data_IF_405167664138
#
_entry.id   IF_405167664138
#
_cell.length_a   1.000
_cell.length_b   1.000
_cell.length_c   1.000
_cell.angle_alpha   90.00
_cell.angle_beta   90.00
_cell.angle_gamma   90.00
#
_symmetry.space_group_name_H-M   'P 1'
#
loop_
_entity.id
_entity.type
_entity.pdbx_description
1 polymer ?
#
# COMPACT_ATOMS: atom_id res chain seq x y z
N UNK A 1 -21.11 65.69 51.47
CA UNK A 1 -19.90 64.57 51.77
C UNK A 1 -20.51 62.82 50.85
N UNK A 2 -21.92 62.91 51.33
CA UNK A 2 -22.53 61.53 50.52
C UNK A 2 -22.61 61.29 49.12
N UNK A 3 -22.94 62.25 48.43
CA UNK A 3 -23.24 62.03 46.50
C UNK A 3 -22.14 61.78 46.13
N UNK A 4 -21.03 62.26 46.43
CA UNK A 4 -19.75 62.32 45.32
C UNK A 4 -19.24 60.63 45.44
N UNK A 5 -19.16 60.20 46.38
CA UNK A 5 -18.79 58.64 46.41
C UNK A 5 -20.01 57.36 46.02
N UNK A 6 -20.83 57.67 45.97
CA UNK A 6 -22.05 56.73 44.87
C UNK A 6 -21.40 56.91 43.75
N UNK A 7 -21.38 58.05 42.90
CA UNK A 7 -20.96 58.11 41.97
C UNK A 7 -19.43 57.40 40.75
N UNK A 8 -18.69 57.66 41.94
CA UNK A 8 -17.24 56.80 41.90
C UNK A 8 -17.44 54.99 41.91
N UNK A 9 -18.48 54.84 43.33
CA UNK A 9 -18.88 53.06 43.69
C UNK A 9 -19.29 52.74 42.26
N UNK A 10 -20.43 53.66 41.72
CA UNK A 10 -21.41 53.04 40.24
C UNK A 10 -20.16 52.96 39.36
N UNK A 11 -18.94 53.60 38.95
CA UNK A 11 -18.37 53.83 38.21
C UNK A 11 -17.20 52.45 38.00
N UNK A 12 -16.69 52.18 39.09
CA UNK A 12 -15.87 50.74 39.65
C UNK A 12 -17.00 49.63 39.26
N UNK A 13 -18.32 49.20 39.75
CA UNK A 13 -18.81 48.28 39.87
C UNK A 13 -19.30 47.84 38.43
N UNK A 14 -19.41 49.23 37.33
CA UNK A 14 -19.58 48.74 36.09
C UNK A 14 -18.75 48.46 35.15
N UNK A 15 -17.42 49.34 35.30
CA UNK A 15 -15.97 48.89 35.22
C UNK A 15 -15.84 47.40 35.25
N UNK A 16 -15.62 46.87 36.71
CA UNK A 16 -15.96 45.63 37.05
C UNK A 16 -16.30 44.18 36.64
N UNK A 17 -17.60 45.23 36.30
CA UNK A 17 -18.47 44.00 35.74
C UNK A 17 -18.25 43.98 34.34
N UNK A 18 -18.30 45.12 33.35
CA UNK A 18 -17.43 44.77 32.35
C UNK A 18 -16.34 44.72 31.69
N UNK A 19 -15.26 44.22 32.81
CA UNK A 19 -13.93 43.86 32.50
C UNK A 19 -14.22 42.17 32.55
N UNK A 20 -15.31 41.60 33.68
CA UNK A 20 -15.83 40.12 33.61
C UNK A 20 -16.48 39.80 32.58
N UNK A 21 -17.17 40.42 31.94
CA UNK A 21 -17.91 39.95 31.22
C UNK A 21 -16.87 39.95 29.80
N UNK A 22 -16.26 40.98 29.27
CA UNK A 22 -15.21 41.03 28.35
C UNK A 22 -14.19 39.52 28.71
N UNK A 23 -13.75 38.89 29.67
CA UNK A 23 -13.26 37.72 30.18
C UNK A 23 -13.76 36.76 29.69
N UNK A 24 -15.42 36.81 30.25
CA UNK A 24 -16.18 35.64 30.01
C UNK A 24 -16.17 35.46 28.38
N UNK A 25 -16.83 36.52 27.65
CA UNK A 25 -16.62 36.41 26.32
C UNK A 25 -15.37 36.22 25.45
N UNK A 26 -14.52 36.02 25.75
CA UNK A 26 -13.50 35.78 25.65
C UNK A 26 -13.47 34.22 25.65
N UNK A 27 -13.28 33.70 26.83
CA UNK A 27 -13.03 32.11 26.76
C UNK A 27 -14.44 31.43 26.71
N UNK A 28 -15.62 32.04 26.28
CA UNK A 28 -16.29 31.34 25.69
C UNK A 28 -16.34 31.10 23.97
N UNK A 29 -15.55 32.33 23.49
CA UNK A 29 -14.76 32.28 22.37
C UNK A 29 -13.53 31.09 22.08
N UNK A 30 -12.95 31.38 23.21
CA UNK A 30 -11.72 30.36 22.94
C UNK A 30 -12.39 28.64 23.37
N UNK A 31 -13.15 28.59 24.16
CA UNK A 31 -14.02 27.12 24.29
C UNK A 31 -14.25 26.59 23.18
N UNK A 32 -14.86 27.36 22.47
CA UNK A 32 -15.88 27.05 20.92
C UNK A 32 -14.88 26.91 19.99
N UNK A 33 -13.55 27.38 20.12
CA UNK A 33 -12.69 26.80 19.13
C UNK A 33 -11.87 25.50 19.25
N UNK A 34 -11.44 25.40 21.07
CA UNK A 34 -11.25 24.06 21.31
C UNK A 34 -12.42 23.01 20.75
N UNK A 35 -13.41 23.10 21.05
CA UNK A 35 -14.47 22.04 21.07
C UNK A 35 -14.27 21.40 19.36
N UNK A 36 -14.47 22.31 18.57
CA UNK A 36 -14.51 22.25 17.68
C UNK A 36 -13.66 21.30 16.70
N UNK A 37 -11.82 21.31 17.31
CA UNK A 37 -10.73 21.26 17.28
C UNK A 37 -10.88 19.84 17.81
N UNK A 38 -11.09 19.49 18.79
CA UNK A 38 -11.53 17.91 19.58
C UNK A 38 -12.57 17.61 18.99
N UNK A 39 -13.60 17.89 18.47
CA UNK A 39 -14.61 16.83 17.55
C UNK A 39 -13.82 16.65 16.39
N UNK A 40 -12.92 17.47 15.41
CA UNK A 40 -12.40 16.78 14.11
C UNK A 40 -11.14 16.10 14.34
N UNK A 41 -10.45 15.87 15.81
CA UNK A 41 -9.33 15.37 16.13
C UNK A 41 -9.92 13.76 16.49
N UNK A 42 -11.35 13.66 17.31
CA UNK A 42 -12.03 12.83 17.45
C UNK A 42 -12.46 11.88 16.36
N UNK A 43 -12.74 12.41 15.57
CA UNK A 43 -13.02 11.84 13.95
C UNK A 43 -11.86 11.57 13.41
N UNK A 44 -10.85 11.70 13.22
CA UNK A 44 -9.38 11.57 12.32
C UNK A 44 -8.94 10.32 13.58
N UNK A 45 -9.43 10.21 14.60
CA UNK A 45 -9.06 8.74 15.38
C UNK A 45 -9.76 7.87 15.58
N UNK A 46 -11.26 8.70 15.24
CA UNK A 46 -12.21 7.07 14.59
C UNK A 46 -11.99 6.89 13.18
N UNK A 47 -11.85 7.60 12.39
CA UNK A 47 -11.08 6.87 11.01
C UNK A 47 -10.05 5.96 11.37
N UNK A 48 -8.66 6.32 11.98
CA UNK A 48 -8.27 5.31 11.75
C UNK A 48 -8.38 4.06 12.75
N UNK A 49 -8.84 3.96 13.72
CA UNK A 49 -9.57 2.84 14.05
C UNK A 49 -10.19 1.83 13.11
N UNK A 50 -10.75 2.42 12.43
CA UNK A 50 -11.87 1.90 11.24
C UNK A 50 -10.64 1.15 10.41
N UNK A 51 -9.92 1.75 10.10
CA UNK A 51 -9.02 1.34 9.13
C UNK A 51 -8.02 0.22 9.93
N UNK A 52 -7.36 0.11 11.04
CA UNK A 52 -7.19 -0.52 12.15
C UNK A 52 -7.89 -2.15 12.11
N UNK A 53 -8.89 -1.40 12.21
CA UNK A 53 -10.32 -2.64 12.06
C UNK A 53 -9.68 -3.81 10.60
N UNK A 54 -9.81 -3.00 9.36
CA UNK A 54 -9.63 -3.79 8.63
C UNK A 54 -8.37 -4.38 7.93
N UNK A 55 -7.18 -3.63 9.05
CA UNK A 55 -6.07 -4.86 8.61
C UNK A 55 -6.56 -5.60 9.75
N UNK A 56 -6.49 -5.62 11.22
CA UNK A 56 -6.57 -6.67 11.53
C UNK A 56 -7.54 -7.82 11.22
N UNK A 57 -8.61 -7.35 10.19
CA UNK A 57 -9.82 -8.32 9.78
C UNK A 57 -8.72 -9.18 8.65
N UNK A 58 -7.61 -8.90 7.29
CA UNK A 58 -7.09 -8.77 6.87
C UNK A 58 -5.75 -10.19 7.33
N UNK A 59 -5.23 -9.50 8.15
CA UNK A 59 -4.26 -10.60 9.05
C UNK A 59 -4.60 -11.57 9.57
N UNK A 60 -5.92 -11.39 10.05
CA UNK A 60 -6.78 -12.85 10.58
C UNK A 60 -7.35 -13.95 9.25
N UNK A 61 -7.62 -13.58 7.99
CA UNK A 61 -8.11 -13.31 6.89
C UNK A 61 -6.50 -14.68 6.11
N UNK A 62 -5.53 -14.24 6.12
CA UNK A 62 -3.87 -14.02 5.76
C UNK A 62 -3.40 -15.65 7.10
N UNK A 63 -3.98 -15.34 7.93
CA UNK A 63 -3.48 -16.24 9.05
C UNK A 63 -4.65 -17.71 8.83
N UNK A 64 -6.26 -17.25 8.29
CA UNK A 64 -7.17 -18.50 8.17
C UNK A 64 -6.73 -19.17 6.87
N UNK A 65 -6.56 -18.64 5.96
CA UNK A 65 -5.87 -19.42 4.58
C UNK A 65 -5.00 -19.26 3.70
N UNK A 66 -3.84 -18.39 4.53
CA UNK A 66 -2.32 -19.55 4.84
C UNK A 66 -1.78 -19.94 5.59
N UNK A 67 -2.32 -20.97 6.63
CA UNK A 67 -1.75 -22.09 7.56
C UNK A 67 -0.04 -22.39 7.38
N UNK A 68 -0.25 -22.82 6.05
CA UNK A 68 1.65 -22.96 6.08
C UNK A 68 2.41 -22.12 5.59
N UNK A 69 3.56 -21.68 6.26
CA UNK A 69 4.64 -21.19 5.94
C UNK A 69 5.31 -21.11 4.72
N UNK A 70 5.27 -22.42 4.89
CA UNK A 70 5.73 -23.32 3.69
C UNK A 70 4.87 -23.40 2.16
N UNK A 71 3.66 -23.23 2.06
CA UNK A 71 2.92 -23.37 1.24
C UNK A 71 2.69 -22.35 0.11
N UNK A 72 2.04 -22.80 -1.01
CA UNK A 72 1.88 -22.06 -1.99
C UNK A 72 1.13 -21.22 -2.43
N UNK A 73 1.32 -19.65 -2.14
CA UNK A 73 0.39 -18.73 -2.23
C UNK A 73 0.42 -18.25 -3.68
N UNK A 74 -1.13 -18.26 -3.76
CA UNK A 74 -1.29 -17.85 -5.65
C UNK A 74 -2.79 -16.83 -5.14
N UNK A 75 -2.75 -16.26 -6.42
CA UNK A 75 -3.75 -15.10 -6.64
C UNK A 75 -5.51 -16.13 -6.56
N UNK A 76 -5.54 -16.94 -7.15
CA UNK A 76 -6.60 -17.59 -7.03
C UNK A 76 -7.29 -18.11 -5.77
N UNK A 77 -6.38 -18.32 -4.61
CA UNK A 77 -6.61 -18.86 -3.28
C UNK A 77 -7.96 -17.82 -2.45
N UNK A 78 -8.24 -18.39 -1.26
CA UNK A 78 -9.72 -17.37 -0.66
C UNK A 78 -8.92 -15.97 -0.07
N UNK A 79 -7.41 -15.85 0.45
CA UNK A 79 -7.02 -14.60 0.88
C UNK A 79 -7.24 -13.42 -0.09
N UNK A 80 -7.15 -13.97 -1.33
CA UNK A 80 -7.00 -13.46 -2.68
C UNK A 80 -8.37 -12.95 -3.14
N UNK A 81 -9.40 -13.66 -2.99
CA UNK A 81 -10.86 -13.68 -3.24
C UNK A 81 -11.36 -12.86 -2.66
N UNK A 82 -12.74 -12.31 -2.46
CA UNK A 82 -13.92 -11.68 -1.62
C UNK A 82 -13.07 -10.85 -0.92
N UNK A 83 -13.10 -9.77 -1.09
CA UNK A 83 -12.56 -8.08 -0.64
C UNK A 83 -13.92 -7.95 0.63
N UNK A 84 -13.53 -7.87 1.53
CA UNK A 84 -14.98 -7.75 2.42
C UNK A 84 -15.38 -5.87 2.06
N UNK A 85 -16.70 -5.87 1.95
CA UNK A 85 -17.32 -5.09 2.00
C UNK A 85 -17.96 -4.18 3.50
N UNK A 86 -17.45 -4.42 4.87
CA UNK A 86 -17.63 -4.29 5.82
C UNK A 86 -18.68 -2.64 6.01
N UNK A 87 -19.91 -2.96 5.93
CA UNK A 87 -20.73 -1.82 6.13
C UNK A 87 -20.25 -1.34 7.57
N UNK A 88 -20.36 -0.19 7.96
CA UNK A 88 -20.75 0.23 9.62
C UNK A 88 -21.87 2.20 9.29
N UNK A 89 -21.66 2.18 10.75
CA UNK A 89 -22.88 3.37 10.87
C UNK A 89 -22.29 4.61 10.09
N UNK A 90 -23.21 4.84 8.77
CA UNK A 90 -22.63 6.51 7.77
C UNK A 90 -21.94 6.12 7.15
N UNK A 91 -21.11 4.81 6.96
CA UNK A 91 -19.89 4.34 5.99
C UNK A 91 -19.46 2.81 6.00
N UNK A 92 -18.43 2.50 5.05
CA UNK A 92 -18.09 1.33 4.95
C UNK A 92 -16.43 1.33 5.07
N UNK A 93 -16.02 0.00 5.03
CA UNK A 93 -14.55 -0.72 5.25
C UNK A 93 -14.21 -1.25 4.06
N UNK A 94 -13.74 -1.11 2.97
CA UNK A 94 -12.66 -2.02 2.07
C UNK A 94 -11.84 -2.06 2.32
N UNK A 95 -11.89 -3.78 1.82
CA UNK A 95 -9.92 -4.34 2.24
C UNK A 95 -9.45 -5.20 0.80
N UNK A 96 -7.97 -4.40 0.69
CA UNK A 96 -7.25 -4.98 -0.59
C UNK A 96 -6.00 -5.87 -0.42
N UNK A 97 -6.08 -7.45 -0.56
CA UNK A 97 -4.60 -7.78 0.01
C UNK A 97 -4.18 -8.14 -0.97
N UNK A 98 -2.74 -8.00 -1.28
CA UNK A 98 -1.98 -7.74 -2.05
C UNK A 98 -0.39 -8.75 -1.44
N UNK A 99 -0.13 -9.67 -2.46
CA UNK A 99 1.43 -10.33 -2.37
C UNK A 99 2.58 -9.33 -2.86
N UNK A 100 3.21 -8.90 -2.20
CA UNK A 100 4.39 -8.15 -2.41
C UNK A 100 5.71 -8.97 -3.13
N UNK A 101 5.52 -10.34 -3.02
CA UNK A 101 6.66 -11.25 -3.64
C UNK A 101 6.03 -11.24 -5.07
N UNK A 102 4.66 -10.78 -5.36
CA UNK A 102 4.57 -10.87 -7.43
C UNK A 102 4.98 -9.74 -7.69
N UNK A 103 6.09 -8.74 -7.11
CA UNK A 103 6.45 -7.96 -7.15
C UNK A 103 7.88 -7.72 -7.41
N UNK A 104 8.92 -7.28 -8.31
CA UNK A 104 10.57 -7.20 -8.76
C UNK A 104 10.89 -6.70 -7.10
N UNK A 105 11.86 -7.86 -6.44
CA UNK A 105 12.19 -7.23 -5.20
C UNK A 105 13.48 -6.88 -5.74
N UNK A 106 13.63 -5.16 -5.55
CA UNK A 106 14.99 -4.16 -5.58
C UNK A 106 16.31 -4.84 -4.68
N UNK A 107 15.80 -5.51 -3.58
CA UNK A 107 16.83 -5.82 -2.98
C UNK A 107 18.04 -7.34 -3.71
N UNK A 108 17.71 -7.48 -4.70
CA UNK A 108 18.30 -8.50 -5.49
C UNK A 108 19.22 -7.81 -6.21
N UNK A 109 19.45 -6.13 -6.25
CA UNK A 109 20.18 -5.22 -6.92
C UNK A 109 21.20 -4.67 -6.33
N UNK A 110 20.75 -4.85 -4.77
CA UNK A 110 21.46 -4.37 -4.13
C UNK A 110 22.56 -5.48 -3.29
N UNK A 111 23.51 -5.83 -4.14
CA UNK A 111 24.53 -6.75 -3.85
C UNK A 111 25.70 -6.06 -3.57
N UNK A 112 26.93 -6.71 -2.62
CA UNK A 112 28.49 -6.23 -2.70
C UNK A 112 28.80 -6.78 -3.80
N UNK A 113 28.59 -7.82 -4.72
CA UNK A 113 29.50 -8.22 -5.88
C UNK A 113 28.32 -8.21 -6.85
N UNK A 114 28.71 -8.81 -8.53
CA UNK A 114 28.11 -8.97 -9.73
C UNK A 114 26.80 -8.92 -9.12
N UNK A 115 25.80 -8.46 -10.01
CA UNK A 115 24.41 -8.35 -9.70
C UNK A 115 24.08 -10.47 -11.42
N UNK A 116 23.70 -11.19 -10.47
CA UNK A 116 22.86 -12.30 -11.30
C UNK A 116 22.99 -11.60 -12.70
N UNK A 117 23.04 -12.47 -13.89
CA UNK A 117 22.69 -12.07 -15.26
C UNK A 117 21.34 -12.32 -15.39
N UNK A 118 20.69 -12.62 -15.12
CA UNK A 118 19.40 -12.96 -15.29
C UNK A 118 18.19 -11.83 -14.89
N UNK A 119 18.77 -11.96 -13.32
CA UNK A 119 17.94 -10.69 -12.74
C UNK A 119 18.35 -9.61 -13.45
N UNK A 120 19.53 -8.77 -13.70
CA UNK A 120 19.51 -8.02 -14.51
C UNK A 120 19.37 -7.72 -15.56
N UNK A 121 18.75 -8.71 -16.65
CA UNK A 121 18.44 -8.66 -17.40
C UNK A 121 16.77 -8.40 -17.57
N UNK A 122 15.99 -9.08 -16.60
CA UNK A 122 14.84 -8.83 -15.96
C UNK A 122 14.82 -7.53 -15.33
N UNK A 123 15.30 -6.49 -14.67
CA UNK A 123 15.50 -5.07 -14.26
C UNK A 123 15.32 -4.71 -15.68
N UNK A 124 15.84 -5.33 -16.91
CA UNK A 124 16.17 -3.99 -18.01
C UNK A 124 14.78 -4.34 -18.75
N UNK A 125 13.85 -5.70 -18.65
CA UNK A 125 12.94 -5.81 -19.52
C UNK A 125 12.00 -4.77 -18.88
N UNK A 126 11.79 -4.93 -17.58
CA UNK A 126 11.09 -4.57 -16.27
C UNK A 126 10.92 -2.48 -17.25
N UNK A 127 11.99 -2.24 -17.11
CA UNK A 127 12.33 -0.65 -17.39
C UNK A 127 11.89 -0.46 -18.86
N UNK A 128 11.75 -1.23 -19.54
CA UNK A 128 12.10 -1.37 -21.39
C UNK A 128 10.50 -0.70 -21.30
N UNK A 129 9.50 -2.26 -20.27
CA UNK A 129 8.51 -2.43 -20.90
C UNK A 129 7.47 -1.36 -20.09
N UNK A 130 7.95 -0.86 -19.01
CA UNK A 130 7.36 0.79 -18.45
C UNK A 130 7.57 1.96 -19.32
N UNK A 131 8.62 1.84 -20.53
CA UNK A 131 8.74 3.19 -21.32
C UNK A 131 9.57 4.22 -20.17
N UNK A 132 10.67 3.75 -19.04
CA UNK A 132 10.91 4.69 -17.88
C UNK A 132 12.89 4.39 -18.73
N UNK A 133 13.52 5.69 -18.49
CA UNK A 133 14.89 5.79 -18.96
C UNK A 133 15.44 4.69 -17.58
N UNK A 134 15.94 4.04 -18.90
CA UNK A 134 17.04 2.68 -18.53
C UNK A 134 17.58 3.62 -16.89
N UNK A 135 17.82 2.99 -15.76
CA UNK A 135 18.76 2.69 -14.86
C UNK A 135 19.35 1.55 -14.81
N UNK A 136 20.83 1.46 -14.98
CA UNK A 136 21.83 0.00 -14.97
C UNK A 136 21.72 -0.64 -13.48
N UNK A 137 21.84 -2.03 -13.52
CA UNK A 137 21.88 -2.96 -11.81
C UNK A 137 22.72 -2.27 -11.39
N UNK A 138 24.02 -1.93 -12.01
CA UNK A 138 25.18 -1.31 -10.96
C UNK A 138 25.05 -0.37 -10.80
N UNK A 139 24.34 1.01 -10.84
CA UNK A 139 23.80 1.88 -10.55
C UNK A 139 23.11 1.91 -8.72
N UNK A 140 23.00 0.35 -8.32
CA UNK A 140 22.28 0.11 -7.39
C UNK A 140 23.25 -0.69 -6.53
N UNK A 141 24.29 -1.61 -7.21
CA UNK A 141 25.04 -2.16 -6.50
C UNK A 141 25.64 -1.50 -5.14
N UNK A 142 25.69 -2.08 -3.55
CA UNK A 142 26.30 -1.73 -2.53
C UNK A 142 25.45 -0.67 -2.18
N UNK A 143 24.69 -0.49 -2.48
CA UNK A 143 23.88 0.79 -1.63
C UNK A 143 23.04 -0.25 -0.32
N UNK A 144 22.31 0.68 0.20
CA UNK A 144 22.23 0.08 1.86
C UNK A 144 20.92 0.88 1.62
N UNK A 145 19.25 0.18 1.90
CA UNK A 145 18.14 0.59 1.60
C UNK A 145 17.59 0.07 3.04
N UNK A 146 16.90 0.98 3.69
CA UNK A 146 15.67 0.66 4.14
C UNK A 146 14.46 1.21 3.85
N UNK A 147 14.00 1.96 3.03
CA UNK A 147 12.78 2.24 2.56
C UNK A 147 12.96 2.34 1.12
N UNK A 148 11.78 2.02 0.48
CA UNK A 148 11.90 1.79 -1.44
C UNK A 148 12.13 3.21 -1.94
N UNK A 149 11.67 4.44 -0.65
CA UNK A 149 11.21 5.66 -1.33
C UNK A 149 12.94 6.22 -1.97
N UNK A 150 13.99 5.63 -0.56
CA UNK A 150 15.29 6.33 -0.88
C UNK A 150 15.58 5.96 -2.43
N UNK A 151 14.80 5.12 -3.13
CA UNK A 151 15.62 4.89 -4.49
C UNK A 151 15.60 6.46 -5.26
N UNK A 152 14.66 7.30 -5.04
CA UNK A 152 14.59 9.07 -5.08
C UNK A 152 15.62 9.61 -5.25
N UNK A 153 17.03 8.96 -4.32
CA UNK A 153 18.21 9.37 -4.21
C UNK A 153 19.27 9.26 -4.95
N UNK A 154 19.25 8.03 -5.86
CA UNK A 154 20.29 7.15 -6.72
C UNK A 154 19.59 8.50 -7.98
N UNK A 155 21.11 8.53 -8.75
CA UNK A 155 21.43 9.30 -9.88
C UNK A 155 20.58 8.47 -11.09
N UNK A 156 19.53 9.55 -11.65
CA UNK A 156 18.73 9.16 -13.16
C UNK A 156 17.50 8.50 -12.41
N UNK A 157 16.95 8.80 -11.10
CA UNK A 157 15.68 8.31 -10.56
C UNK A 157 14.36 9.75 -10.27
N UNK A 158 14.13 9.87 -10.95
CA UNK A 158 13.40 11.48 -11.13
C UNK A 158 11.74 10.85 -10.28
N UNK A 159 11.20 11.84 -10.10
CA UNK A 159 9.81 11.51 -9.61
C UNK A 159 8.50 10.79 -10.22
N UNK A 160 9.12 11.40 -11.51
CA UNK A 160 8.18 10.45 -12.58
C UNK A 160 8.49 8.78 -12.86
N UNK A 161 9.73 8.57 -12.93
CA UNK A 161 10.26 7.34 -12.92
C UNK A 161 10.01 6.49 -11.86
N UNK A 162 10.35 7.41 -10.53
CA UNK A 162 9.73 6.66 -9.15
C UNK A 162 8.32 6.45 -9.55
N UNK A 163 7.36 6.81 -9.18
CA UNK A 163 6.24 6.81 -9.61
C UNK A 163 5.09 5.37 -10.92
N UNK A 164 6.25 5.56 -11.94
CA UNK A 164 6.00 4.77 -12.42
C UNK A 164 6.33 3.19 -12.46
N UNK A 165 7.56 3.15 -11.45
CA UNK A 165 8.21 2.23 -11.07
C UNK A 165 7.27 1.64 -9.79
N UNK A 166 7.44 2.88 -9.03
CA UNK A 166 6.72 2.20 -7.32
C UNK A 166 5.93 0.95 -7.35
N UNK A 167 4.82 0.66 -8.61
CA UNK A 167 3.99 -0.48 -8.82
C UNK A 167 4.04 -1.47 -8.95
N UNK A 168 5.71 -1.83 -9.44
CA UNK A 168 5.93 -3.08 -9.84
C UNK A 168 7.43 -3.39 -8.98
N UNK A 169 7.94 -2.74 -8.19
CA UNK A 169 9.04 -2.66 -7.66
C UNK A 169 8.36 -3.30 -6.04
N UNK A 170 9.42 -3.81 -5.10
CA UNK A 170 9.33 -3.84 -3.86
C UNK A 170 10.59 -4.11 -3.23
N UNK A 171 10.83 -3.56 -1.84
CA UNK A 171 12.13 -3.65 -1.53
C UNK A 171 11.75 -5.03 0.18
N UNK A 172 12.05 -6.37 -0.21
CA UNK A 172 11.88 -7.20 0.95
C UNK A 172 13.39 -7.82 0.93
N UNK A 173 13.08 -9.02 1.68
CA UNK A 173 14.30 -9.57 2.07
C UNK A 173 15.54 -9.70 0.84
N UNK A 174 16.69 -10.10 0.69
CA UNK A 174 17.70 -10.31 -0.24
C UNK A 174 17.18 -11.51 -1.00
N UNK A 175 16.95 -12.42 -0.34
CA UNK A 175 16.25 -13.75 -0.68
C UNK A 175 15.03 -14.33 -1.00
N UNK A 176 14.15 -13.16 -1.20
CA UNK A 176 12.68 -13.42 -1.67
C UNK A 176 12.68 -13.19 -3.20
N UNK A 177 12.54 -14.06 -3.48
CA UNK A 177 11.98 -14.99 -4.83
C UNK A 177 10.59 -14.04 -5.29
N UNK A 178 10.77 -13.99 -6.49
CA UNK A 178 9.50 -13.36 -7.26
C UNK A 178 8.24 -14.85 -7.21
N UNK A 179 7.18 -14.30 -6.74
CA UNK A 179 6.09 -15.42 -6.73
C UNK A 179 5.42 -15.23 -8.03
N UNK A 180 5.35 -16.48 -8.63
CA UNK A 180 5.21 -15.94 -10.14
C UNK A 180 3.36 -16.79 -10.02
N UNK A 181 3.05 -17.04 -8.79
CA UNK A 181 1.53 -17.83 -8.65
C UNK A 181 0.45 -16.39 -8.33
N UNK A 182 1.44 -14.74 -8.36
CA UNK A 182 0.91 -13.60 -7.72
C UNK A 182 1.59 -12.31 -8.55
N UNK A 183 2.45 -12.63 -9.23
CA UNK A 183 3.06 -11.55 -10.19
C UNK A 183 2.26 -11.31 -11.42
N UNK A 184 2.15 -10.33 -11.39
CA UNK A 184 1.22 -9.64 -13.10
C UNK A 184 1.90 -10.08 -14.57
N UNK A 185 0.91 -9.84 -15.25
CA UNK A 185 1.44 -10.14 -16.29
C UNK A 185 2.73 -9.24 -17.16
N UNK A 186 2.75 -7.96 -16.56
CA UNK A 186 4.18 -7.28 -17.12
C UNK A 186 5.12 -7.63 -16.17
N UNK A 187 4.84 -8.19 -15.21
CA UNK A 187 6.06 -9.15 -14.60
C UNK A 187 6.76 -10.65 -15.14
N UNK A 188 5.63 -11.11 -15.28
CA UNK A 188 6.05 -11.93 -16.21
C UNK A 188 6.57 -12.19 -17.77
N UNK A 189 6.25 -11.07 -18.45
CA UNK A 189 7.29 -10.44 -19.66
C UNK A 189 8.47 -10.36 -19.46
N UNK A 190 8.74 -10.31 -18.16
CA UNK A 190 10.61 -9.72 -17.91
C UNK A 190 10.84 -11.27 -18.27
N UNK A 191 10.40 -12.40 -18.03
CA UNK A 191 10.97 -13.26 -17.70
C UNK A 191 11.77 -13.77 -19.05
N UNK A 192 12.44 -14.54 -19.51
CA UNK A 192 13.38 -14.95 -20.84
C UNK A 192 12.26 -15.13 -22.03
N UNK A 193 12.37 -14.73 -23.13
CA UNK A 193 11.68 -15.24 -24.35
C UNK A 193 10.03 -14.83 -24.22
N UNK A 194 9.33 -14.32 -22.99
CA UNK A 194 8.29 -14.21 -22.82
C UNK A 194 7.91 -12.86 -23.16
N UNK A 195 7.05 -13.08 -24.48
CA UNK A 195 6.27 -11.60 -24.81
C UNK A 195 4.87 -11.29 -23.96
N UNK A 196 4.60 -9.79 -23.86
CA UNK A 196 3.48 -9.10 -23.22
C UNK A 196 2.51 -10.06 -24.02
N UNK A 197 1.96 -10.93 -24.86
CA UNK A 197 0.88 -11.29 -24.85
C UNK A 197 1.08 -12.91 -24.49
N UNK A 198 2.07 -13.26 -24.69
CA UNK A 198 2.13 -14.90 -23.35
C UNK A 198 2.12 -14.57 -22.05
N UNK A 199 2.46 -13.30 -21.59
CA UNK A 199 2.35 -13.58 -19.95
C UNK A 199 1.23 -12.92 -19.97
N UNK A 200 0.14 -12.42 -20.67
CA UNK A 200 -1.49 -12.48 -20.74
C UNK A 200 -2.28 -13.74 -20.63
N UNK A 201 -1.43 -14.55 -21.34
CA UNK A 201 -2.14 -15.99 -21.80
C UNK A 201 -1.40 -16.87 -20.58
N UNK A 202 -0.59 -16.81 -20.07
CA UNK A 202 -0.69 -17.31 -18.40
C UNK A 202 -0.68 -16.98 -17.54
N UNK A 203 -1.11 -15.63 -17.42
CA UNK A 203 -2.34 -15.14 -16.58
C UNK A 203 -3.39 -15.88 -16.04
N UNK A 204 -3.85 -15.74 -17.75
CA UNK A 204 -4.90 -16.19 -17.58
C UNK A 204 -5.46 -17.56 -17.41
N UNK A 205 -4.13 -18.58 -17.70
CA UNK A 205 -4.58 -19.71 -17.99
C UNK A 205 -4.13 -20.41 -16.49
N UNK A 206 -3.63 -19.36 -15.66
CA UNK A 206 -2.80 -19.41 -14.39
C UNK A 206 -3.55 -20.88 -13.01
N UNK A 207 -3.62 -21.80 -13.00
CA UNK A 207 -4.12 -22.36 -12.17
C UNK A 207 -4.80 -21.80 -11.39
N UNK A 208 -6.04 -22.02 -10.18
CA UNK A 208 -6.31 -21.35 -9.54
C UNK A 208 -5.45 -21.43 -8.40
N UNK A 209 -5.37 -22.61 -7.85
CA UNK A 209 -4.00 -22.80 -6.63
C UNK A 209 -2.87 -22.40 -6.83
N UNK A 210 -2.47 -21.67 -8.20
CA UNK A 210 -0.97 -21.74 -8.70
C UNK A 210 -0.62 -22.56 -9.38
N UNK A 211 0.69 -22.97 -9.54
CA UNK A 211 1.74 -23.55 -9.99
C UNK A 211 2.35 -24.50 -8.48
N UNK A 212 2.53 -25.19 -8.67
CA UNK A 212 2.96 -26.46 -7.34
C UNK A 212 4.75 -25.67 -6.73
N UNK A 213 5.07 -25.98 -8.19
CA UNK A 213 6.84 -25.33 -7.76
C UNK A 213 7.47 -24.92 -9.21
N UNK A 214 8.33 -24.28 -9.27
CA UNK A 214 8.47 -23.96 -10.42
C UNK A 214 8.86 -24.34 -11.85
N UNK A 215 9.12 -25.97 -11.64
CA UNK A 215 9.36 -26.60 -12.99
C UNK A 215 7.86 -27.04 -13.50
N UNK A 216 6.68 -27.33 -12.97
CA UNK A 216 5.33 -27.31 -13.24
C UNK A 216 4.91 -25.69 -13.85
N UNK A 217 5.69 -24.36 -13.65
CA UNK A 217 5.48 -23.33 -14.28
C UNK A 217 6.43 -23.19 -15.51
N UNK A 218 8.25 -23.77 -15.50
CA UNK A 218 8.83 -23.66 -16.85
C UNK A 218 8.78 -24.57 -17.76
N UNK A 219 7.93 -25.53 -17.05
CA UNK A 219 7.53 -26.87 -18.28
C UNK A 219 6.25 -26.70 -18.75
N UNK A 220 5.43 -25.31 -18.59
CA UNK A 220 4.10 -25.07 -19.52
C UNK A 220 4.59 -24.81 -20.80
N UNK A 221 3.88 -26.02 -21.43
CA UNK A 221 4.06 -26.17 -22.75
C UNK A 221 4.34 -24.35 -23.83
N UNK A 222 3.80 -23.39 -23.42
CA UNK A 222 4.19 -21.99 -23.52
C UNK A 222 5.39 -21.65 -23.41
N UNK A 223 6.03 -21.97 -22.48
CA UNK A 223 7.49 -21.45 -21.79
C UNK A 223 8.72 -22.17 -22.23
N UNK A 224 8.20 -23.62 -23.13
CA UNK A 224 9.49 -24.85 -23.31
C UNK A 224 10.12 -24.26 -24.39
N UNK A 225 11.23 -24.45 -24.15
CA UNK A 225 12.00 -23.89 -25.26
C UNK A 225 12.74 -22.71 -25.09
N UNK A 226 12.13 -21.49 -24.70
CA UNK A 226 12.26 -20.37 -24.03
C UNK A 226 13.75 -20.11 -23.43
N UNK A 227 13.98 -21.26 -22.77
CA UNK A 227 14.77 -20.86 -21.74
C UNK A 227 14.27 -19.89 -20.23
N UNK A 228 13.84 -19.82 -19.97
CA UNK A 228 13.58 -19.27 -18.91
C UNK A 228 14.11 -19.63 -17.19
N UNK A 229 14.96 -18.95 -16.70
CA UNK A 229 15.57 -19.55 -15.55
C UNK A 229 15.24 -19.68 -14.37
N UNK A 230 15.04 -20.37 -14.19
CA UNK A 230 14.39 -20.80 -12.29
C UNK A 230 14.69 -19.23 -11.43
N UNK A 231 16.24 -18.74 -11.57
CA UNK A 231 17.05 -17.97 -10.35
C UNK A 231 15.77 -17.13 -10.35
N UNK A 232 15.46 -16.95 -8.96
CA UNK A 232 15.18 -15.74 -8.69
C UNK A 232 13.57 -15.96 -8.30
N UNK A 233 12.83 -16.94 -8.95
CA UNK A 233 11.75 -17.26 -9.08
C UNK A 233 11.09 -18.80 -7.90
N UNK A 234 9.91 -17.82 -7.58
CA UNK A 234 9.56 -19.19 -6.30
C UNK A 234 7.95 -18.97 -6.37
N UNK A 235 7.51 -20.18 -5.76
CA UNK A 235 5.98 -19.95 -5.65
C UNK A 235 5.24 -19.73 -4.60
N UNK A 236 6.50 -19.20 -2.94
CA UNK A 236 5.58 -19.08 -1.81
C UNK A 236 5.91 -17.57 -1.55
N UNK A 237 4.65 -17.17 -0.86
CA UNK A 237 5.27 -15.62 -0.13
C UNK A 237 5.08 -15.39 1.26
N UNK A 238 5.58 -14.44 1.97
CA UNK A 238 5.44 -14.21 3.46
C UNK A 238 5.55 -12.63 3.75
N UNK A 239 5.22 -12.00 2.37
CA UNK A 239 5.03 -10.42 2.41
C UNK A 239 3.99 -9.54 1.80
N UNK A 240 2.60 -8.81 2.59
CA UNK A 240 1.52 -8.54 1.86
C UNK A 240 1.72 -7.70 2.61
N UNK A 241 0.92 -6.90 1.32
CA UNK A 241 0.36 -5.36 1.58
C UNK A 241 -1.02 -5.34 1.85
N UNK A 242 -1.77 -4.92 2.51
CA UNK A 242 -3.05 -4.70 3.11
C UNK A 242 -3.29 -3.36 2.86
N UNK A 243 -3.97 -3.04 1.84
CA UNK A 243 -5.06 -1.41 1.62
C UNK A 243 -6.54 -1.34 2.40
N UNK A 244 -6.41 -1.01 3.47
CA UNK A 244 -8.11 -0.31 3.81
C UNK A 244 -8.38 0.84 3.47
N UNK A 245 -9.57 1.25 2.66
CA UNK A 245 -9.92 2.41 2.33
C UNK A 245 -11.63 2.00 3.38
N UNK A 246 -11.20 3.52 4.02
CA UNK A 246 -12.83 3.92 5.22
C UNK A 246 -13.22 5.07 4.22
N UNK A 247 -14.77 4.79 4.25
CA UNK A 247 -15.60 5.69 3.98
C UNK A 247 -16.61 6.42 5.11
N UNK A 248 -16.51 7.48 5.94
CA UNK A 248 -17.51 7.81 7.10
C UNK A 248 -17.84 9.16 6.91
N UNK A 249 -19.06 9.35 6.18
CA UNK A 249 -19.93 10.57 5.83
C UNK A 249 -19.04 10.65 4.42
N UNK A 250 -18.79 12.35 4.62
CA UNK A 250 -17.35 12.67 3.90
C UNK A 250 -16.27 12.45 4.04
N UNK A 251 -16.00 11.41 5.14
CA UNK A 251 -14.96 11.42 5.45
C UNK A 251 -13.93 10.44 4.71
N UNK A 252 -12.90 10.36 4.55
CA UNK A 252 -12.14 9.14 3.43
C UNK A 252 -10.56 8.87 4.38
N UNK A 253 -10.11 7.72 4.41
CA UNK A 253 -8.80 7.05 4.87
C UNK A 253 -8.41 6.20 3.94
N UNK A 254 -6.94 6.35 3.59
CA UNK A 254 -6.32 5.27 2.51
C UNK A 254 -5.37 4.56 3.92
N UNK A 255 -4.91 3.64 3.92
CA UNK A 255 -4.49 3.13 5.36
C UNK A 255 -3.74 1.86 4.45
N UNK A 256 -2.22 1.72 3.90
CA UNK A 256 -1.47 1.18 3.61
C UNK A 256 -0.50 0.03 4.49
N UNK A 257 -0.44 -0.95 5.02
CA UNK A 257 -0.45 -2.16 6.27
C UNK A 257 0.73 -2.83 5.42
N UNK A 258 2.01 -2.92 5.41
CA UNK A 258 2.79 -4.41 5.34
C UNK A 258 2.73 -4.99 6.15
N UNK A 259 3.17 -6.22 6.11
CA UNK A 259 3.26 -7.25 7.08
C UNK A 259 3.88 -8.75 6.51
N UNK A 260 4.44 -9.04 7.65
CA UNK A 260 5.45 -10.35 7.20
C UNK A 260 5.17 -11.52 8.28
N UNK A 261 4.75 -12.55 7.40
CA UNK A 261 4.90 -13.74 8.16
C UNK A 261 6.17 -14.12 8.77
N UNK A 262 6.23 -14.39 10.27
CA UNK A 262 7.37 -14.76 10.94
C UNK A 262 7.32 -16.34 10.14
N UNK A 263 8.81 -16.82 10.10
CA UNK A 263 8.74 -18.13 9.79
C UNK A 263 8.60 -19.36 10.48
N UNK A 264 9.13 -19.11 11.87
CA UNK A 264 9.62 -20.20 12.81
C UNK A 264 8.00 -20.11 13.96
N UNK A 265 7.36 -19.02 13.77
CA UNK A 265 6.10 -18.67 14.94
C UNK A 265 4.86 -18.79 14.06
N UNK A 266 4.86 -18.71 12.77
CA UNK A 266 4.21 -18.52 11.65
C UNK A 266 2.94 -17.35 12.00
N UNK A 267 3.37 -16.32 12.91
CA UNK A 267 2.82 -15.03 13.55
C UNK A 267 2.24 -14.05 12.33
N UNK A 268 1.59 -13.19 11.93
CA UNK A 268 1.87 -12.01 11.34
C UNK A 268 2.42 -10.55 11.83
N UNK A 269 3.38 -10.09 11.27
CA UNK A 269 3.88 -9.12 12.38
C UNK A 269 3.54 -7.77 11.24
N UNK A 270 3.27 -6.87 11.39
CA UNK A 270 3.04 -5.27 11.01
C UNK A 270 4.86 -5.29 10.44
N UNK A 271 5.01 -4.30 9.46
CA UNK A 271 6.36 -3.94 9.54
C UNK A 271 6.24 -2.34 8.98
N UNK A 272 4.70 -1.99 8.58
CA UNK A 272 4.66 -0.36 8.23
C UNK A 272 3.65 0.04 8.03
N UNK A 273 3.01 1.02 8.53
CA UNK A 273 1.90 1.70 7.98
C UNK A 273 2.31 2.89 7.62
N UNK A 274 1.12 3.40 5.81
CA UNK A 274 1.81 4.36 5.51
C UNK A 274 -0.12 5.15 5.16
N UNK A 275 -0.26 6.35 5.86
CA UNK A 275 -1.60 6.97 5.37
C UNK A 275 -1.23 7.72 4.57
N UNK A 276 -2.40 7.31 3.38
CA UNK A 276 -2.10 8.36 1.62
C UNK A 276 -3.23 8.72 1.98
N UNK A 277 -3.00 9.81 0.74
CA UNK A 277 -4.61 10.29 -0.11
C UNK A 277 -5.28 9.50 -0.81
N UNK A 278 -6.68 9.69 -0.47
CA UNK A 278 -7.94 8.86 -0.79
C UNK A 278 -7.54 8.20 -2.41
N UNK A 279 -8.05 7.30 -2.95
CA UNK A 279 -7.93 7.46 -4.45
C UNK A 279 -9.23 8.03 -4.24
N UNK A 280 -9.34 8.35 -6.06
CA UNK A 280 -10.65 8.92 -6.80
C UNK A 280 -11.38 7.43 -7.06
N UNK A 281 -11.87 6.89 -6.06
CA UNK A 281 -12.89 6.06 -7.35
C UNK A 281 -13.59 6.36 -8.15
N UNK A 282 -13.48 6.12 -9.61
CA UNK A 282 -14.19 6.36 -10.46
C UNK A 282 -14.94 5.03 -10.48
N UNK A 283 -16.69 5.20 -10.08
CA UNK A 283 -17.50 4.28 -10.32
C UNK A 283 -17.93 3.55 -11.74
N UNK A 284 -17.38 2.56 -12.12
CA UNK A 284 -17.12 1.83 -13.33
C UNK A 284 -18.86 1.98 -13.89
N UNK A 285 -19.58 2.37 -13.26
CA UNK A 285 -21.29 2.87 -13.88
C UNK A 285 -20.79 4.51 -14.10
N UNK A 286 -20.01 5.02 -14.12
CA UNK A 286 -19.70 6.76 -14.74
C UNK A 286 -18.81 6.70 -15.74
N UNK A 287 -17.97 5.43 -16.50
CA UNK A 287 -17.75 5.31 -17.44
C UNK A 287 -18.69 5.04 -19.03
N UNK A 288 -19.42 4.26 -18.32
CA UNK A 288 -20.77 4.01 -18.94
C UNK A 288 -21.42 5.06 -19.51
N UNK A 289 -21.27 5.84 -18.46
CA UNK A 289 -22.33 7.26 -18.77
C UNK A 289 -21.68 8.63 -19.71
N UNK A 290 -19.43 8.13 -19.53
CA UNK A 290 -19.51 9.30 -20.49
C UNK A 290 -19.49 8.38 -21.86
N UNK A 291 -19.82 7.07 -22.28
CA UNK A 291 -19.74 6.92 -23.49
C UNK A 291 -20.89 6.59 -24.05
N UNK A 292 -22.05 6.86 -23.34
CA UNK A 292 -23.69 7.04 -24.33
C UNK A 292 -23.38 8.42 -25.04
N UNK A 293 -22.62 9.29 -24.66
CA UNK A 293 -22.85 10.81 -25.07
C UNK A 293 -21.68 10.99 -25.87
N UNK A 294 -21.04 10.18 -26.74
CA UNK A 294 -20.23 10.61 -27.89
C UNK A 294 -20.55 9.71 -29.10
#
# INVERSE_FOLDING_TARGET
>A
MRRDQQGIALITVLLVMSLALLITAGMLRSQRLSLHSNAQQLHQLQLRQLGFAGEAWARQRLREHLPDPKGVVAAGQSWAKEQPDMPIDNGRIEVEIEDLAGRFNVAALLTKGPVDKVVAQRWLQLQTGLKVPLLDASALQGLSLSDISQLRQVEGVDALWFSRMQPWIALLDKGTALNINTASAGLLATLEGVTPDMARRLVAQRPQQGYADIEDFTFTPMLRGLGVHASGLGTQSRWFRITTHVRLGQSRLRLESDVARHLKTGEWHLLQRRFLAPTHTVNPSDEQLALSHR
#
